data_IF_991105823592
#
_entry.id   IF_991105823592
#
_cell.length_a   1.000
_cell.length_b   1.000
_cell.length_c   1.000
_cell.angle_alpha   90.00
_cell.angle_beta   90.00
_cell.angle_gamma   90.00
#
_symmetry.space_group_name_H-M   'P 1'
#
loop_
_entity.id
_entity.type
_entity.pdbx_description
1 polymer ?
#
# COMPACT_ATOMS: atom_id res chain seq x y z
N UNK A 1 -31.16 5.39 19.05
CA UNK A 1 -31.47 6.56 17.60
C UNK A 1 -31.16 5.76 16.38
N UNK A 2 -32.32 5.35 15.51
CA UNK A 2 -32.17 4.89 13.97
C UNK A 2 -31.21 5.88 13.41
N UNK A 3 -29.95 5.44 13.36
CA UNK A 3 -29.51 5.39 11.71
C UNK A 3 -30.29 5.10 11.09
N UNK A 4 -30.90 6.41 10.09
CA UNK A 4 -31.19 6.75 8.88
C UNK A 4 -30.11 6.79 8.11
N UNK A 5 -28.94 5.51 7.83
CA UNK A 5 -27.83 5.98 6.58
C UNK A 5 -29.07 6.62 5.29
N UNK A 6 -28.26 7.87 5.29
CA UNK A 6 -28.86 8.34 3.92
C UNK A 6 -27.53 8.26 2.97
N UNK A 7 -28.64 7.69 2.12
CA UNK A 7 -27.96 6.89 0.75
C UNK A 7 -26.94 7.40 0.38
N UNK A 8 -26.15 7.55 -0.04
CA UNK A 8 -25.06 7.54 -0.40
C UNK A 8 -25.41 8.09 -1.71
N UNK A 9 -25.29 9.44 -2.46
CA UNK A 9 -25.76 9.78 -4.04
C UNK A 9 -24.55 10.22 -4.77
N UNK A 10 -23.91 9.25 -5.55
CA UNK A 10 -23.18 9.22 -6.68
C UNK A 10 -23.81 10.55 -7.75
N UNK A 11 -22.77 11.63 -7.93
CA UNK A 11 -23.22 12.58 -9.04
C UNK A 11 -22.98 12.53 -10.45
N UNK A 12 -23.61 11.86 -11.45
CA UNK A 12 -22.80 11.41 -13.11
C UNK A 12 -23.01 12.56 -14.03
N UNK A 13 -21.87 13.07 -14.41
CA UNK A 13 -22.31 14.45 -15.67
C UNK A 13 -21.73 13.59 -16.72
N UNK A 14 -22.75 13.73 -17.98
CA UNK A 14 -22.70 13.67 -19.19
C UNK A 14 -22.85 14.80 -19.87
N UNK A 15 -21.45 14.71 -20.73
CA UNK A 15 -21.57 16.13 -21.75
C UNK A 15 -22.20 15.22 -23.02
N UNK A 16 -22.77 16.46 -23.51
CA UNK A 16 -23.51 16.24 -24.99
C UNK A 16 -22.20 16.52 -26.30
N UNK A 17 -21.14 17.45 -25.68
CA UNK A 17 -20.11 17.33 -26.60
C UNK A 17 -19.31 16.66 -26.53
N UNK A 18 -18.88 15.62 -26.08
CA UNK A 18 -18.27 13.92 -25.92
C UNK A 18 -19.30 13.06 -26.13
N UNK A 19 -18.98 12.40 -27.83
CA UNK A 19 -19.68 11.37 -28.02
C UNK A 19 -19.28 10.31 -27.23
N UNK A 20 -17.99 9.67 -25.97
CA UNK A 20 -18.23 8.74 -25.36
C UNK A 20 -18.97 8.74 -23.87
N UNK A 21 -18.81 10.07 -23.16
CA UNK A 21 -19.84 10.51 -22.67
C UNK A 21 -20.96 10.13 -22.41
N UNK A 22 -21.59 10.29 -24.02
CA UNK A 22 -23.30 9.93 -24.19
C UNK A 22 -23.12 8.64 -24.42
N UNK A 23 -22.52 8.06 -24.95
CA UNK A 23 -22.27 6.63 -25.08
C UNK A 23 -22.27 5.61 -23.75
N UNK A 24 -21.59 6.41 -22.54
CA UNK A 24 -21.03 5.39 -21.75
C UNK A 24 -22.59 5.86 -21.25
N UNK A 25 -23.29 7.15 -20.72
CA UNK A 25 -24.22 7.13 -20.35
C UNK A 25 -25.44 6.81 -20.50
N UNK A 26 -25.50 6.39 -22.09
CA UNK A 26 -26.53 5.78 -22.25
C UNK A 26 -26.88 4.41 -21.46
N UNK A 27 -25.45 3.75 -21.80
CA UNK A 27 -25.23 2.09 -20.93
C UNK A 27 -25.78 2.39 -20.07
N UNK A 28 -25.30 3.72 -18.95
CA UNK A 28 -25.81 3.56 -17.41
C UNK A 28 -27.25 3.45 -17.57
N UNK A 29 -28.47 4.08 -18.08
CA UNK A 29 -29.13 4.18 -18.45
C UNK A 29 -30.01 2.58 -19.13
N UNK A 30 -29.13 1.48 -19.06
CA UNK A 30 -29.84 0.44 -19.68
C UNK A 30 -29.60 -0.72 -18.82
N UNK A 31 -28.71 -0.27 -17.85
CA UNK A 31 -27.77 -1.12 -16.74
C UNK A 31 -29.07 -1.14 -15.28
N UNK A 32 -29.35 0.03 -15.06
CA UNK A 32 -30.40 -0.12 -14.01
C UNK A 32 -31.80 0.38 -14.42
N UNK A 33 -32.60 0.12 -13.44
CA UNK A 33 -34.09 0.92 -13.70
C UNK A 33 -33.77 2.82 -13.18
N UNK A 34 -33.85 3.70 -14.06
CA UNK A 34 -33.94 4.77 -13.74
C UNK A 34 -35.33 5.39 -13.86
N UNK A 35 -35.77 6.72 -12.54
CA UNK A 35 -36.75 7.59 -12.49
C UNK A 35 -36.44 8.84 -13.50
N UNK A 36 -37.04 8.95 -14.69
CA UNK A 36 -36.78 10.30 -15.34
C UNK A 36 -37.26 11.05 -14.78
N UNK A 37 -37.06 12.13 -14.10
CA UNK A 37 -37.29 13.24 -13.93
C UNK A 37 -36.95 14.80 -14.58
N UNK A 38 -37.19 16.10 -14.36
CA UNK A 38 -37.25 17.25 -14.90
C UNK A 38 -37.19 18.58 -13.93
N UNK A 39 -36.49 19.13 -14.46
CA UNK A 39 -35.54 20.35 -13.86
C UNK A 39 -35.97 21.30 -14.99
N UNK A 40 -37.12 22.24 -14.57
CA UNK A 40 -37.32 23.68 -15.26
C UNK A 40 -37.05 25.08 -14.81
N UNK A 41 -36.44 24.96 -13.70
CA UNK A 41 -35.56 25.59 -13.10
C UNK A 41 -34.29 26.13 -13.71
N UNK A 42 -33.45 25.35 -14.31
CA UNK A 42 -32.56 25.48 -14.75
C UNK A 42 -32.20 24.97 -16.12
N UNK A 43 -31.24 25.85 -16.67
CA UNK A 43 -31.26 25.50 -18.44
C UNK A 43 -30.75 24.01 -18.75
N UNK A 44 -31.37 23.44 -19.54
CA UNK A 44 -30.93 21.68 -20.29
C UNK A 44 -29.32 22.31 -20.37
N UNK A 45 -29.13 23.22 -21.23
CA UNK A 45 -27.15 23.28 -20.87
C UNK A 45 -26.17 22.90 -19.89
N UNK A 46 -27.22 23.34 -18.67
CA UNK A 46 -26.27 23.38 -17.23
C UNK A 46 -26.41 22.36 -16.45
N UNK A 47 -27.26 21.05 -17.15
CA UNK A 47 -27.70 20.24 -16.30
C UNK A 47 -29.24 20.77 -16.20
N UNK A 48 -29.91 21.09 -16.27
CA UNK A 48 -31.44 21.34 -16.22
C UNK A 48 -32.20 20.71 -17.01
N UNK A 49 -33.47 20.83 -16.99
CA UNK A 49 -34.37 19.68 -18.29
C UNK A 49 -34.69 18.14 -17.85
N UNK A 50 -34.16 17.15 -18.77
CA UNK A 50 -34.43 15.81 -18.68
C UNK A 50 -33.38 15.26 -17.96
N UNK A 51 -33.61 14.85 -16.24
CA UNK A 51 -32.52 14.13 -15.79
C UNK A 51 -32.90 12.73 -15.32
N UNK A 52 -31.99 12.05 -14.79
CA UNK A 52 -32.43 10.91 -14.33
C UNK A 52 -32.12 10.42 -12.62
N UNK A 53 -32.51 9.89 -12.14
CA UNK A 53 -32.33 9.12 -10.75
C UNK A 53 -32.17 8.09 -10.27
N UNK A 54 -31.77 7.19 -9.53
CA UNK A 54 -32.08 5.78 -9.10
C UNK A 54 -31.11 5.75 -7.97
N UNK A 55 -31.61 4.41 -7.30
CA UNK A 55 -31.04 4.19 -5.85
C UNK A 55 -29.33 4.65 -5.47
N UNK A 56 -28.86 5.49 -4.96
CA UNK A 56 -28.20 5.88 -4.87
C UNK A 56 -26.90 6.65 -6.29
N UNK A 57 -27.59 7.09 -6.77
CA UNK A 57 -26.89 8.10 -7.84
C UNK A 57 -27.99 8.72 -9.20
N UNK A 58 -27.53 10.05 -8.46
CA UNK A 58 -28.37 10.96 -9.48
C UNK A 58 -27.59 11.63 -10.63
N UNK A 59 -27.95 11.08 -12.69
CA UNK A 59 -27.05 11.36 -13.27
C UNK A 59 -28.02 12.71 -14.49
N UNK A 60 -27.01 14.07 -14.46
CA UNK A 60 -27.33 14.80 -15.44
C UNK A 60 -26.35 15.27 -16.92
N UNK A 61 -27.18 15.77 -17.59
CA UNK A 61 -26.43 15.86 -18.95
C UNK A 61 -26.19 17.70 -19.15
N UNK A 62 -24.84 17.91 -19.74
CA UNK A 62 -24.59 19.10 -19.94
C UNK A 62 -23.81 19.26 -21.29
N UNK A 63 -24.54 20.14 -22.04
CA UNK A 63 -23.96 21.22 -23.17
C UNK A 63 -22.17 20.82 -23.90
N UNK A 64 -21.96 21.36 -22.29
CA UNK A 64 -19.90 21.68 -22.91
C UNK A 64 -19.56 20.31 -22.65
N UNK A 65 -18.20 20.70 -22.72
CA UNK A 65 -16.68 19.85 -22.09
C UNK A 65 -16.96 19.33 -20.45
N UNK A 66 -16.49 18.45 -20.39
CA UNK A 66 -16.85 18.10 -19.14
C UNK A 66 -15.58 19.71 -18.27
N UNK A 67 -14.50 19.12 -18.95
CA UNK A 67 -13.10 20.48 -18.42
C UNK A 67 -13.68 21.52 -18.40
N UNK A 68 -15.07 22.32 -19.15
CA UNK A 68 -14.48 23.61 -19.02
C UNK A 68 -15.70 23.75 -17.81
N UNK A 69 -16.55 22.91 -17.18
CA UNK A 69 -17.52 23.21 -16.24
C UNK A 69 -17.48 24.01 -14.77
N UNK A 70 -17.87 24.66 -14.58
CA UNK A 70 -17.62 25.26 -12.95
C UNK A 70 -18.90 25.22 -11.93
N UNK A 71 -18.23 24.65 -11.06
CA UNK A 71 -19.02 24.16 -10.14
C UNK A 71 -20.73 23.47 -10.21
N UNK A 72 -20.05 21.83 -11.25
CA UNK A 72 -21.29 21.48 -12.07
C UNK A 72 -21.79 20.82 -10.72
N UNK A 73 -21.51 20.56 -9.78
CA UNK A 73 -22.36 19.95 -8.55
C UNK A 73 -23.75 20.60 -8.12
N UNK A 74 -23.73 21.92 -8.08
CA UNK A 74 -24.94 22.78 -8.16
C UNK A 74 -26.38 22.18 -8.69
N UNK A 75 -26.09 21.75 -10.26
CA UNK A 75 -27.10 21.26 -10.90
C UNK A 75 -27.74 19.81 -9.91
N UNK A 76 -27.18 19.04 -9.03
CA UNK A 76 -27.69 17.94 -8.63
C UNK A 76 -28.81 18.10 -7.77
N UNK A 77 -29.80 16.89 -6.97
CA UNK A 77 -30.66 17.69 -6.27
C UNK A 77 -30.29 17.23 -5.08
N UNK A 78 -29.48 16.57 -4.70
CA UNK A 78 -28.70 16.29 -3.12
C UNK A 78 -27.13 16.85 -3.24
N UNK A 79 -26.54 17.57 -2.56
CA UNK A 79 -25.37 17.50 -1.77
C UNK A 79 -24.77 15.92 -2.00
N UNK A 80 -23.74 15.73 -3.43
CA UNK A 80 -23.20 14.19 -3.24
C UNK A 80 -21.84 14.27 -3.04
N UNK A 81 -22.02 13.20 -2.38
CA UNK A 81 -20.59 12.88 -1.65
C UNK A 81 -19.35 12.28 -2.70
N UNK A 82 -19.85 12.32 -4.14
CA UNK A 82 -18.37 12.25 -5.21
C UNK A 82 -19.89 12.25 -6.53
N UNK A 83 -18.81 12.88 -7.48
CA UNK A 83 -19.02 13.11 -8.72
C UNK A 83 -17.92 12.89 -9.63
N UNK A 84 -18.49 12.21 -10.58
CA UNK A 84 -18.19 11.17 -11.37
C UNK A 84 -18.31 11.95 -12.69
N UNK A 85 -17.39 12.40 -14.11
CA UNK A 85 -17.38 12.69 -14.66
C UNK A 85 -17.26 11.27 -16.14
N UNK A 86 -18.34 10.87 -16.71
CA UNK A 86 -18.19 9.85 -17.55
C UNK A 86 -17.46 10.43 -18.70
N UNK A 87 -16.42 10.27 -19.21
CA UNK A 87 -15.55 11.22 -20.09
C UNK A 87 -15.05 10.52 -21.23
N UNK A 88 -14.64 10.21 -22.34
CA UNK A 88 -13.57 10.05 -23.16
C UNK A 88 -12.05 10.55 -22.52
N UNK A 89 -11.28 9.08 -23.04
CA UNK A 89 -9.49 9.28 -22.64
C UNK A 89 -9.10 9.87 -24.45
N UNK A 90 -8.23 10.73 -24.64
CA UNK A 90 -7.93 10.99 -26.17
C UNK A 90 -6.58 10.95 -26.51
N UNK A 91 -5.77 9.97 -26.94
CA UNK A 91 -4.43 9.42 -26.98
C UNK A 91 -3.69 8.73 -27.95
N UNK A 92 -2.73 8.38 -28.56
CA UNK A 92 -2.28 7.19 -29.00
C UNK A 92 -1.94 6.10 -28.54
N UNK A 93 -2.71 5.53 -26.99
CA UNK A 93 -2.39 4.50 -26.19
C UNK A 93 -3.30 3.01 -26.67
N UNK A 94 -4.45 3.02 -27.48
CA UNK A 94 -5.31 2.14 -27.87
C UNK A 94 -6.27 1.78 -27.09
N UNK A 95 -6.76 0.69 -27.29
CA UNK A 95 -8.15 0.56 -26.04
C UNK A 95 -7.65 0.66 -24.35
N UNK A 96 -8.11 1.18 -24.09
CA UNK A 96 -7.63 1.98 -22.61
C UNK A 96 -9.11 2.75 -21.73
N UNK A 97 -9.30 2.28 -20.32
CA UNK A 97 -10.35 2.49 -19.44
C UNK A 97 -9.38 3.02 -18.40
N UNK A 98 -9.79 4.31 -18.26
CA UNK A 98 -8.66 5.75 -17.33
C UNK A 98 -9.51 5.64 -16.13
N UNK A 99 -8.26 6.26 -15.37
CA UNK A 99 -9.60 7.60 -14.41
C UNK A 99 -8.33 8.27 -13.33
N UNK A 100 -8.39 9.77 -13.37
CA UNK A 100 -7.74 10.70 -12.75
C UNK A 100 -8.41 11.86 -12.23
N UNK A 101 -7.97 12.99 -10.75
CA UNK A 101 -8.13 13.57 -10.84
C UNK A 101 -8.00 14.31 -11.17
N UNK A 102 -8.58 15.99 -11.22
CA UNK A 102 -8.68 16.83 -12.18
C UNK A 102 -7.78 18.08 -11.41
N UNK A 103 -7.26 18.92 -12.14
CA UNK A 103 -6.47 19.85 -11.37
C UNK A 103 -5.47 19.99 -12.69
N UNK A 104 -4.97 21.72 -12.53
CA UNK A 104 -3.63 22.22 -13.04
C UNK A 104 -2.47 22.75 -11.78
N UNK A 105 -1.30 21.15 -12.02
CA UNK A 105 -0.68 22.03 -11.38
C UNK A 105 0.47 22.89 -11.39
N UNK A 106 0.39 23.27 -13.15
CA UNK A 106 1.19 24.59 -13.43
C UNK A 106 0.26 25.39 -14.32
N UNK A 107 0.08 26.46 -14.96
CA UNK A 107 -0.53 26.49 -15.95
C UNK A 107 -1.79 25.72 -16.68
N UNK A 108 -2.84 26.28 -16.82
CA UNK A 108 -4.52 26.12 -17.03
C UNK A 108 -4.74 26.37 -18.82
N UNK A 109 -4.03 25.17 -19.16
CA UNK A 109 -3.87 25.36 -21.02
C UNK A 109 -5.43 24.49 -21.29
N UNK A 110 -6.30 23.45 -20.42
CA UNK A 110 -7.39 22.57 -20.71
C UNK A 110 -8.36 22.74 -19.72
N UNK A 111 -8.79 24.17 -19.46
CA UNK A 111 -9.91 23.99 -18.62
C UNK A 111 -9.22 24.15 -16.92
N UNK A 112 -10.44 24.74 -16.34
CA UNK A 112 -9.74 25.06 -14.91
C UNK A 112 -8.92 26.28 -14.66
N UNK A 113 -8.62 26.63 -13.41
CA UNK A 113 -7.63 27.60 -13.14
C UNK A 113 -6.05 27.21 -12.90
N UNK A 114 -5.41 28.08 -13.20
CA UNK A 114 -4.08 27.82 -13.11
C UNK A 114 -3.67 27.49 -11.43
N UNK A 115 -2.30 26.71 -11.52
CA UNK A 115 -2.06 26.17 -10.14
C UNK A 115 -3.20 25.97 -8.94
N UNK A 116 -4.18 25.19 -9.40
CA UNK A 116 -5.69 24.50 -8.56
C UNK A 116 -5.95 23.39 -9.35
N UNK A 117 -6.56 22.29 -8.03
CA UNK A 117 -6.85 21.43 -8.48
C UNK A 117 -8.22 21.25 -7.43
N UNK A 118 -9.03 20.31 -8.38
CA UNK A 118 -10.33 19.68 -7.83
C UNK A 118 -9.81 19.11 -6.36
N UNK A 119 -11.41 19.08 -5.30
CA UNK A 119 -10.92 18.01 -4.53
C UNK A 119 -11.01 16.73 -4.79
N UNK A 120 -9.92 15.72 -4.60
CA UNK A 120 -9.53 13.79 -5.28
C UNK A 120 -10.63 13.52 -4.25
N UNK A 121 -10.60 12.34 -5.29
CA UNK A 121 -11.32 10.70 -4.69
C UNK A 121 -10.27 9.81 -4.99
N UNK A 122 -9.49 9.79 -3.89
CA UNK A 122 -8.36 8.63 -3.94
C UNK A 122 -9.25 7.46 -3.42
N UNK A 123 -9.99 6.72 -2.30
CA UNK A 123 -10.60 5.54 -2.52
C UNK A 123 -11.87 5.70 -3.48
N UNK A 124 -12.52 6.21 -3.98
CA UNK A 124 -13.24 6.01 -5.15
C UNK A 124 -12.69 6.00 -6.23
N UNK A 125 -10.91 6.10 -6.69
CA UNK A 125 -10.67 5.75 -7.90
C UNK A 125 -9.69 4.86 -8.14
N UNK A 126 -9.38 4.18 -6.00
CA UNK A 126 -8.66 2.83 -6.50
C UNK A 126 -9.99 2.25 -6.94
N UNK A 127 -11.40 2.33 -6.15
CA UNK A 127 -12.59 1.37 -6.40
C UNK A 127 -12.72 1.07 -7.81
N UNK A 128 -12.79 2.36 -8.79
CA UNK A 128 -12.82 2.53 -10.09
C UNK A 128 -11.97 1.47 -10.73
N UNK A 129 -10.56 1.48 -10.03
CA UNK A 129 -9.85 0.90 -10.53
C UNK A 129 -9.89 -0.77 -10.72
N UNK A 130 -10.23 -1.15 -9.66
CA UNK A 130 -10.37 -2.62 -9.23
C UNK A 130 -12.21 -2.75 -9.95
N UNK A 131 -13.07 -1.95 -9.97
CA UNK A 131 -14.20 -2.45 -11.20
C UNK A 131 -14.10 -1.92 -12.36
N UNK A 132 -12.85 -1.49 -13.02
CA UNK A 132 -12.32 -1.57 -14.22
C UNK A 132 -11.84 -3.26 -14.66
N UNK A 133 -11.10 -3.45 -13.95
CA UNK A 133 -10.53 -4.98 -14.21
C UNK A 133 -11.33 -6.04 -13.95
N UNK A 134 -12.67 -5.87 -13.39
CA UNK A 134 -13.92 -7.09 -12.99
C UNK A 134 -14.48 -6.47 -14.70
N UNK A 135 -14.83 -5.35 -14.89
CA UNK A 135 -15.99 -5.64 -16.28
C UNK A 135 -14.99 -4.82 -17.73
N UNK A 136 -13.72 -5.01 -17.53
CA UNK A 136 -12.78 -4.87 -19.18
C UNK A 136 -13.21 -5.63 -19.79
N UNK A 137 -13.35 -5.41 -20.98
CA UNK A 137 -13.44 -6.16 -22.15
C UNK A 137 -12.15 -6.51 -22.68
N UNK A 138 -12.44 -7.75 -23.52
CA UNK A 138 -11.15 -8.58 -24.01
C UNK A 138 -9.94 -7.42 -25.01
N UNK A 139 -8.77 -7.23 -25.23
CA UNK A 139 -7.81 -6.12 -25.48
C UNK A 139 -8.00 -4.98 -25.08
N UNK A 140 -8.25 -4.42 -24.01
CA UNK A 140 -8.36 -3.11 -23.10
C UNK A 140 -7.53 -3.11 -22.28
N UNK A 141 -6.92 -2.24 -21.81
CA UNK A 141 -5.93 -2.37 -20.82
C UNK A 141 -6.97 -1.21 -19.51
N UNK A 142 -6.48 -0.97 -18.81
CA UNK A 142 -6.80 -0.43 -17.73
C UNK A 142 -5.89 0.32 -17.14
N UNK A 143 -5.94 1.38 -16.34
CA UNK A 143 -4.84 2.19 -15.39
C UNK A 143 -5.18 3.62 -15.38
N UNK A 144 -4.40 4.09 -14.51
CA UNK A 144 -4.56 5.73 -13.79
C UNK A 144 -4.10 6.63 -14.84
N UNK A 145 -4.14 7.63 -14.34
CA UNK A 145 -3.79 9.13 -15.14
C UNK A 145 -3.13 10.52 -14.36
N UNK A 146 -2.39 11.03 -14.68
CA UNK A 146 -1.78 11.91 -13.26
C UNK A 146 -2.73 13.25 -13.48
N UNK A 147 -2.87 13.84 -12.63
CA UNK A 147 -3.48 15.15 -12.41
C UNK A 147 -3.51 16.24 -13.20
N UNK A 148 -4.70 16.35 -13.88
CA UNK A 148 -4.30 16.92 -15.14
C UNK A 148 -5.74 17.20 -15.47
N UNK A 149 -5.89 18.95 -16.45
CA UNK A 149 -6.82 19.57 -17.44
C UNK A 149 -8.24 20.03 -15.71
N UNK A 150 -8.79 20.84 -16.33
CA UNK A 150 -9.94 21.14 -15.51
C UNK A 150 -10.88 19.77 -15.23
N UNK A 151 -12.10 20.35 -14.91
CA UNK A 151 -12.54 21.20 -14.08
C UNK A 151 -11.76 21.06 -12.52
N UNK A 152 -11.23 22.73 -12.10
CA UNK A 152 -10.64 22.93 -10.73
C UNK A 152 -11.64 22.83 -9.79
N UNK A 153 -12.90 23.67 -10.31
CA UNK A 153 -13.64 23.90 -9.10
C UNK A 153 -14.87 23.03 -9.16
N UNK A 154 -15.17 21.90 -9.24
CA UNK A 154 -16.01 20.96 -8.83
C UNK A 154 -17.49 20.92 -7.70
N UNK A 155 -16.81 21.48 -6.59
CA UNK A 155 -17.59 21.41 -5.35
C UNK A 155 -17.84 20.17 -4.68
N UNK A 156 -17.22 19.34 -5.09
CA UNK A 156 -17.01 17.96 -3.92
C UNK A 156 -16.15 17.38 -4.79
N UNK A 157 -15.44 16.07 -3.74
CA UNK A 157 -14.76 15.04 -4.08
C UNK A 157 -15.10 14.75 -5.66
N UNK A 158 -13.96 14.49 -6.37
CA UNK A 158 -14.30 13.99 -7.89
C UNK A 158 -13.25 13.30 -8.39
N UNK A 159 -13.90 12.63 -9.42
CA UNK A 159 -12.64 12.40 -10.33
C UNK A 159 -13.33 12.07 -12.18
N UNK A 160 -12.49 11.80 -12.84
CA UNK A 160 -12.96 11.18 -14.43
C UNK A 160 -12.98 9.66 -14.48
N UNK A 161 -13.58 9.29 -14.96
CA UNK A 161 -14.42 7.42 -15.96
C UNK A 161 -13.81 7.61 -17.31
N UNK A 162 -13.28 7.25 -17.67
CA UNK A 162 -12.72 7.30 -18.91
C UNK A 162 -12.81 6.35 -20.31
N UNK A 163 -13.25 6.26 -21.29
CA UNK A 163 -13.38 5.43 -22.49
C UNK A 163 -12.44 6.14 -23.36
N UNK A 164 -11.09 5.44 -24.16
CA UNK A 164 -9.80 5.82 -24.36
C UNK A 164 -9.92 4.66 -25.93
N UNK A 165 -9.23 4.90 -27.03
CA UNK A 165 -8.48 6.17 -26.74
C UNK A 165 -8.71 7.02 -28.05
N UNK A 166 -9.39 6.72 -29.30
CA UNK A 166 -9.92 7.72 -30.33
C UNK A 166 -11.45 7.03 -30.71
N UNK A 167 -11.45 7.60 -31.84
CA UNK A 167 -13.06 6.99 -32.03
C UNK A 167 -13.79 5.60 -32.27
N UNK A 168 -12.41 4.67 -32.94
CA UNK A 168 -12.73 3.29 -33.03
C UNK A 168 -13.49 2.79 -30.95
N UNK A 169 -12.65 3.33 -30.43
CA UNK A 169 -13.05 2.67 -29.41
C UNK A 169 -14.23 4.04 -27.77
N UNK A 170 -14.25 4.90 -28.84
CA UNK A 170 -15.45 5.81 -28.17
C UNK A 170 -16.62 5.48 -28.47
N UNK A 171 -16.71 4.49 -29.72
CA UNK A 171 -17.95 4.24 -30.15
C UNK A 171 -18.13 2.85 -30.01
N UNK A 172 -16.92 1.76 -29.27
CA UNK A 172 -17.06 0.61 -28.72
C UNK A 172 -18.14 0.56 -28.08
N UNK A 173 -19.23 -0.35 -28.09
CA UNK A 173 -20.32 -1.02 -26.99
C UNK A 173 -19.93 -1.67 -25.94
N UNK A 174 -18.92 -2.59 -25.88
CA UNK A 174 -18.48 -3.32 -24.81
C UNK A 174 -17.40 -2.13 -24.03
N UNK A 175 -16.60 -1.48 -24.50
CA UNK A 175 -15.72 -0.58 -23.62
C UNK A 175 -16.54 0.68 -22.99
N UNK A 176 -17.92 1.20 -23.42
CA UNK A 176 -18.75 2.25 -22.89
C UNK A 176 -19.27 1.49 -21.78
N UNK A 177 -19.93 0.35 -22.29
CA UNK A 177 -20.87 -0.52 -21.23
C UNK A 177 -19.79 -0.80 -20.14
N UNK A 178 -18.70 -1.26 -20.20
CA UNK A 178 -17.76 -1.39 -18.75
C UNK A 178 -18.00 -0.32 -18.12
N UNK A 179 -16.70 1.02 -18.70
CA UNK A 179 -17.54 2.00 -17.72
C UNK A 179 -18.55 2.80 -17.02
N UNK A 180 -19.20 1.95 -17.61
CA UNK A 180 -20.68 2.68 -17.06
C UNK A 180 -21.20 1.35 -15.70
N UNK A 181 -20.87 0.01 -15.88
CA UNK A 181 -20.67 -0.69 -14.95
C UNK A 181 -19.77 -0.34 -13.56
N UNK A 182 -18.76 -0.14 -14.16
CA UNK A 182 -17.77 0.82 -13.11
C UNK A 182 -18.14 2.31 -12.44
N UNK A 183 -18.71 2.88 -13.16
CA UNK A 183 -19.50 3.74 -12.28
C UNK A 183 -20.48 3.56 -11.40
N UNK A 184 -21.47 2.54 -12.05
CA UNK A 184 -22.66 2.16 -11.08
C UNK A 184 -22.03 1.58 -9.81
N UNK A 185 -20.54 0.62 -9.64
CA UNK A 185 -20.14 -0.09 -8.71
C UNK A 185 -19.72 1.05 -7.29
N UNK A 186 -19.52 2.41 -7.77
CA UNK A 186 -18.95 3.43 -7.07
C UNK A 186 -20.06 3.77 -5.99
N UNK A 187 -21.24 3.35 -6.16
CA UNK A 187 -22.40 3.96 -5.17
C UNK A 187 -22.26 3.08 -4.07
N UNK A 188 -22.08 4.12 -2.85
CA UNK A 188 -21.96 4.26 -1.32
C UNK A 188 -20.44 3.63 -1.18
N UNK A 189 -19.33 4.21 -1.84
CA UNK A 189 -18.12 3.94 -2.09
C UNK A 189 -18.01 5.48 -1.61
N UNK A 190 -16.93 5.79 -0.32
CA UNK A 190 -16.93 7.26 0.41
C UNK A 190 -15.33 7.84 -1.12
N UNK A 191 -15.26 8.76 -0.88
CA UNK A 191 -14.27 9.72 -2.01
C UNK A 191 -13.21 9.15 -1.30
N UNK A 192 -12.99 9.27 0.23
CA UNK A 192 -11.62 9.10 1.04
C UNK A 192 -11.72 7.82 1.86
N UNK A 193 -10.19 7.71 2.40
CA UNK A 193 -10.41 6.82 2.85
C UNK A 193 -9.20 6.97 4.10
N UNK A 194 -8.68 5.99 4.94
CA UNK A 194 -7.96 6.16 6.27
C UNK A 194 -6.53 6.18 5.67
N UNK A 195 -5.88 5.50 4.32
CA UNK A 195 -4.52 5.88 4.43
C UNK A 195 -4.55 6.30 2.47
N UNK A 196 -3.99 7.39 2.69
CA UNK A 196 -3.97 8.09 1.18
C UNK A 196 -2.53 8.65 1.14
N UNK A 197 -1.90 8.81 -0.26
CA UNK A 197 -0.78 9.96 -0.41
C UNK A 197 -0.89 10.40 -1.89
N UNK A 198 -0.47 11.54 -1.71
CA UNK A 198 0.36 12.55 -2.72
C UNK A 198 1.32 11.94 -3.75
N UNK A 199 0.99 12.15 -5.02
CA UNK A 199 2.73 11.66 -5.63
C UNK A 199 3.08 12.97 -6.34
N UNK A 200 4.45 12.34 -6.41
CA UNK A 200 5.24 13.95 -7.59
C UNK A 200 5.86 12.99 -8.46
N UNK A 201 5.93 13.26 -9.73
CA UNK A 201 6.94 12.73 -10.47
C UNK A 201 6.22 11.73 -11.16
N UNK A 202 6.40 11.04 -12.40
CA UNK A 202 6.27 9.76 -12.99
C UNK A 202 5.96 10.79 -14.44
N UNK A 203 5.55 9.66 -15.55
CA UNK A 203 4.98 10.31 -16.65
C UNK A 203 3.10 10.01 -16.68
N UNK A 204 2.60 10.54 -17.43
CA UNK A 204 1.67 10.72 -17.84
C UNK A 204 0.36 9.62 -16.86
N UNK A 205 1.00 8.47 -17.34
CA UNK A 205 0.14 6.77 -16.76
C UNK A 205 1.07 6.89 -15.52
N UNK A 206 1.34 7.10 -14.55
CA UNK A 206 2.18 7.37 -13.31
C UNK A 206 1.72 5.53 -12.95
N UNK A 207 3.02 4.67 -13.92
CA UNK A 207 2.69 3.82 -13.38
C UNK A 207 3.34 2.78 -12.13
N UNK A 208 4.24 3.49 -11.34
CA UNK A 208 4.78 3.40 -9.85
C UNK A 208 3.35 3.66 -8.78
N UNK A 209 2.66 4.81 -9.00
CA UNK A 209 1.41 5.34 -8.68
C UNK A 209 0.70 3.99 -8.20
N UNK A 210 -0.06 3.63 -10.12
CA UNK A 210 -0.62 2.81 -10.32
C UNK A 210 -0.68 1.42 -9.50
N UNK A 211 0.91 0.94 -9.28
CA UNK A 211 1.19 0.03 -8.85
C UNK A 211 1.12 -0.30 -7.21
N UNK A 212 0.76 1.29 -6.65
CA UNK A 212 0.78 1.08 -5.42
C UNK A 212 -0.84 1.31 -4.85
N UNK A 213 -1.47 1.83 -5.75
CA UNK A 213 -2.93 1.37 -5.38
C UNK A 213 -3.28 -0.09 -5.44
N UNK A 214 -2.49 -0.82 -6.59
CA UNK A 214 -3.11 -2.22 -6.96
C UNK A 214 -2.62 -3.31 -5.70
N UNK A 215 -1.04 -3.15 -5.44
CA UNK A 215 -0.57 -3.95 -4.55
C UNK A 215 -0.02 -3.16 -2.86
N UNK A 216 -0.85 -2.53 -2.37
CA UNK A 216 -1.30 -1.96 -1.47
C UNK A 216 -2.84 -1.44 -0.80
N UNK A 217 -2.92 -0.96 0.65
CA UNK A 217 -4.06 -1.10 0.99
C UNK A 217 -4.29 1.07 0.75
N UNK A 218 -3.14 1.56 0.49
CA UNK A 218 -3.13 2.85 -0.03
C UNK A 218 -3.67 3.33 -1.25
N UNK A 219 -5.02 4.32 -0.85
CA UNK A 219 -5.31 5.13 -1.85
C UNK A 219 -4.42 6.16 -2.77
N UNK A 220 -4.54 6.62 -3.66
CA UNK A 220 -3.48 7.60 -4.69
C UNK A 220 -4.60 8.74 -5.22
N UNK A 221 -4.17 10.04 -4.34
CA UNK A 221 -4.96 10.86 -4.55
C UNK A 221 -4.13 11.92 -6.07
N UNK A 222 -3.92 13.14 -5.66
CA UNK A 222 -3.33 13.60 -6.92
C UNK A 222 -2.03 13.33 -6.73
N UNK A 223 -1.50 13.66 -8.20
CA UNK A 223 -0.07 12.71 -8.89
C UNK A 223 -0.09 13.99 -10.07
N UNK A 224 0.85 14.91 -8.99
CA UNK A 224 1.95 16.23 -9.84
C UNK A 224 3.05 15.27 -11.13
N UNK A 225 2.36 15.15 -12.47
CA UNK A 225 3.90 14.25 -12.95
C UNK A 225 4.72 15.08 -13.53
N UNK A 226 5.82 14.85 -13.93
CA UNK A 226 7.14 15.27 -14.72
C UNK A 226 6.76 16.32 -15.23
N UNK A 227 6.13 16.35 -16.32
CA UNK A 227 5.53 17.64 -17.43
C UNK A 227 4.77 18.39 -16.69
N UNK A 228 4.25 18.36 -15.47
CA UNK A 228 3.42 19.46 -14.74
C UNK A 228 4.19 20.10 -13.48
N UNK A 229 5.34 19.70 -12.96
CA UNK A 229 6.47 20.09 -12.77
C UNK A 229 7.17 20.87 -13.27
N UNK A 230 7.63 20.41 -14.08
CA UNK A 230 8.40 21.01 -15.03
C UNK A 230 7.71 22.59 -15.70
N UNK A 231 6.58 22.44 -15.66
CA UNK A 231 5.69 23.88 -16.58
C UNK A 231 5.22 24.61 -14.99
N UNK A 232 5.49 23.98 -13.85
CA UNK A 232 5.17 24.82 -12.86
C UNK A 232 6.71 25.80 -12.86
N UNK A 233 7.83 25.66 -13.49
CA UNK A 233 8.77 26.28 -13.14
C UNK A 233 9.45 25.82 -11.65
N UNK A 234 9.78 26.65 -10.96
CA UNK A 234 10.57 27.00 -9.31
C UNK A 234 9.64 26.49 -8.07
N UNK A 235 9.65 25.66 -7.45
CA UNK A 235 8.18 25.02 -6.61
C UNK A 235 8.61 26.40 -5.21
N UNK A 236 9.53 26.81 -5.44
CA UNK A 236 9.67 27.72 -3.88
C UNK A 236 8.51 29.50 -4.24
N UNK A 237 8.49 29.70 -5.92
CA UNK A 237 7.66 30.22 -6.35
C UNK A 237 6.11 30.32 -6.36
N UNK A 238 5.66 28.79 -6.14
CA UNK A 238 4.38 28.01 -6.12
C UNK A 238 4.22 27.64 -4.89
N UNK A 239 4.49 27.88 -3.48
CA UNK A 239 4.81 26.92 -2.54
C UNK A 239 2.95 26.71 -2.27
N UNK A 240 1.89 27.25 -2.20
CA UNK A 240 1.03 27.07 -1.96
C UNK A 240 0.15 26.40 -2.92
N UNK A 241 0.49 25.18 -4.06
CA UNK A 241 0.07 24.30 -4.81
C UNK A 241 0.23 23.31 -4.43
N UNK A 242 1.80 23.21 -3.21
CA UNK A 242 1.63 21.91 -2.78
C UNK A 242 0.47 21.67 -1.01
N UNK A 243 0.65 22.98 -0.84
CA UNK A 243 -0.62 22.61 0.06
C UNK A 243 -2.24 22.08 -0.31
N UNK A 244 -2.48 23.20 -1.33
CA UNK A 244 -3.65 22.16 -2.34
C UNK A 244 -3.74 21.13 -2.28
N UNK A 245 -2.71 20.47 -2.93
CA UNK A 245 -2.43 18.85 -3.34
C UNK A 245 -2.70 18.23 -2.16
N UNK A 246 -2.19 17.83 -1.26
CA UNK A 246 -2.08 17.27 -0.04
C UNK A 246 -3.53 17.89 1.05
N UNK A 247 -4.32 19.00 0.92
CA UNK A 247 -5.67 19.21 1.20
C UNK A 247 -6.40 18.87 0.78
N UNK A 248 -6.55 18.59 -0.83
CA UNK A 248 -7.36 18.04 -1.71
C UNK A 248 -7.60 16.57 -1.88
N UNK A 249 -6.30 16.03 -1.28
CA UNK A 249 -6.13 14.90 -1.14
C UNK A 249 -6.48 13.90 0.35
N UNK A 250 -6.33 14.57 1.25
CA UNK A 250 -6.52 14.22 2.84
C UNK A 250 -5.91 13.87 3.02
N UNK A 251 -4.13 13.70 2.82
CA UNK A 251 -3.32 13.36 3.54
C UNK A 251 -2.01 14.14 4.09
N UNK A 252 -1.00 13.69 4.43
CA UNK A 252 0.25 14.42 5.16
C UNK A 252 1.43 13.36 4.46
N UNK A 253 0.76 12.66 3.71
CA UNK A 253 2.05 11.73 3.08
C UNK A 253 2.29 11.90 1.44
N UNK A 254 3.47 11.92 1.51
CA UNK A 254 3.73 11.98 -0.09
C UNK A 254 5.12 10.71 -0.73
N UNK A 255 4.52 10.81 -2.07
CA UNK A 255 5.70 9.48 -3.05
C UNK A 255 6.32 10.33 -4.09
N UNK A 256 7.58 10.08 -4.04
CA UNK A 256 8.18 11.02 -5.01
C UNK A 256 8.78 10.11 -6.21
N UNK A 257 8.41 10.24 -7.56
CA UNK A 257 8.82 9.33 -8.02
C UNK A 257 10.26 10.67 -9.52
N UNK A 258 11.14 9.83 -9.13
CA UNK A 258 12.32 10.80 -10.08
C UNK A 258 13.06 11.16 -8.77
N UNK A 259 13.69 12.43 -9.04
CA UNK A 259 14.91 13.08 -8.37
C UNK A 259 14.31 14.74 -8.26
N UNK A 260 14.21 14.90 -7.29
CA UNK A 260 13.19 16.15 -7.12
C UNK A 260 13.64 16.69 -5.48
N UNK A 261 14.93 17.25 -5.79
CA UNK A 261 15.43 17.65 -4.16
C UNK A 261 14.66 18.92 -3.63
N UNK A 262 14.63 19.88 -4.94
CA UNK A 262 13.90 21.28 -4.30
C UNK A 262 12.55 20.89 -3.98
N UNK A 263 11.77 19.87 -4.21
CA UNK A 263 10.18 19.64 -3.94
C UNK A 263 10.70 18.90 -2.36
N UNK A 264 11.43 17.52 -1.96
CA UNK A 264 11.98 17.04 -0.99
C UNK A 264 12.20 17.88 0.13
N UNK A 265 13.29 18.77 -0.18
CA UNK A 265 13.34 20.27 0.70
C UNK A 265 11.92 21.06 1.20
N UNK A 266 10.91 21.14 0.02
CA UNK A 266 10.32 21.96 -0.02
C UNK A 266 8.95 21.33 0.92
N UNK A 267 8.53 19.97 0.95
CA UNK A 267 7.90 18.94 1.94
C UNK A 267 8.27 18.70 3.17
N UNK A 268 9.15 18.62 3.22
CA UNK A 268 10.32 18.49 4.52
C UNK A 268 9.67 19.32 5.72
N UNK A 269 10.21 20.58 5.15
CA UNK A 269 9.88 21.95 5.64
C UNK A 269 8.96 22.23 5.58
N UNK A 270 7.84 22.06 5.36
CA UNK A 270 6.70 22.33 5.77
C UNK A 270 6.01 20.92 6.82
N UNK A 271 6.71 20.17 7.39
CA UNK A 271 6.02 19.08 8.05
C UNK A 271 5.07 17.57 7.17
N UNK A 272 5.56 17.38 5.80
CA UNK A 272 4.83 16.74 4.97
C UNK A 272 5.77 15.45 5.25
N UNK A 273 5.04 13.99 5.24
CA UNK A 273 6.32 13.06 5.45
C UNK A 273 6.47 12.06 3.88
N UNK A 274 7.23 12.30 3.62
CA UNK A 274 8.15 11.61 2.43
C UNK A 274 8.01 9.99 2.72
N UNK A 275 7.87 9.35 1.84
CA UNK A 275 7.65 7.89 1.87
C UNK A 275 7.96 7.33 1.18
N UNK A 276 8.55 5.71 1.08
CA UNK A 276 9.10 5.16 -0.05
C UNK A 276 7.77 3.86 -0.30
N UNK A 277 7.98 3.36 -1.51
CA UNK A 277 6.95 2.56 -1.65
C UNK A 277 7.28 1.23 -0.79
N UNK A 278 8.61 0.73 -0.61
CA UNK A 278 8.72 -0.07 0.45
C UNK A 278 7.91 0.28 1.82
N UNK A 279 8.13 1.34 2.28
CA UNK A 279 7.28 2.39 3.60
C UNK A 279 5.88 2.05 3.43
N UNK A 280 5.49 1.97 2.30
CA UNK A 280 3.79 1.67 2.14
C UNK A 280 3.48 0.33 2.12
N UNK A 281 4.13 -0.69 1.80
CA UNK A 281 3.95 -1.78 1.64
C UNK A 281 4.27 -2.58 3.32
N UNK A 282 5.46 -1.84 3.89
CA UNK A 282 5.53 -2.42 5.05
C UNK A 282 4.48 -2.11 6.22
N UNK A 283 4.39 -1.08 5.92
CA UNK A 283 2.61 -0.14 6.85
C UNK A 283 1.53 -0.81 6.75
N UNK A 284 1.19 -1.43 5.21
CA UNK A 284 0.02 -2.08 4.87
C UNK A 284 -1.20 -1.00 5.48
N UNK A 285 -2.08 -1.98 6.34
CA UNK A 285 -3.42 -1.03 6.84
C UNK A 285 -3.47 -0.67 8.29
N UNK A 286 -2.02 -0.88 8.57
CA UNK A 286 -1.93 -0.75 10.23
C UNK A 286 -2.35 1.05 10.71
N UNK A 287 -3.19 1.63 11.25
CA UNK A 287 -3.30 2.61 12.10
C UNK A 287 -1.94 3.83 12.49
N UNK A 288 -2.19 5.23 11.49
CA UNK A 288 -0.44 5.98 11.09
C UNK A 288 -0.22 6.24 12.69
N UNK A 289 -1.34 6.37 13.90
CA UNK A 289 -0.84 6.73 15.10
C UNK A 289 0.03 5.37 15.91
N UNK A 290 -0.38 4.16 15.22
CA UNK A 290 0.93 3.34 15.67
C UNK A 290 2.03 2.96 15.51
N UNK A 291 1.63 3.77 13.56
CA UNK A 291 3.26 3.88 12.92
C UNK A 291 4.09 4.90 13.45
N UNK A 292 3.81 5.80 13.67
CA UNK A 292 4.24 6.93 14.23
C UNK A 292 5.16 6.41 15.77
N UNK A 293 4.19 6.01 16.28
CA UNK A 293 4.87 5.41 17.85
C UNK A 293 5.93 4.77 17.43
N UNK A 294 5.29 3.57 16.71
CA UNK A 294 6.94 2.76 16.55
C UNK A 294 8.40 3.35 15.99
N UNK A 295 8.04 4.06 14.96
CA UNK A 295 9.10 4.65 14.12
C UNK A 295 9.97 5.64 15.13
N UNK A 296 9.05 6.25 16.33
CA UNK A 296 9.57 7.24 17.34
C UNK A 296 10.19 5.95 18.09
N UNK A 297 10.22 4.89 18.30
CA UNK A 297 10.87 4.11 19.67
C UNK A 297 11.50 2.89 18.79
N UNK A 298 11.63 2.43 17.82
CA UNK A 298 12.02 1.40 17.23
C UNK A 298 12.83 2.35 16.15
N UNK A 299 12.32 3.19 15.65
CA UNK A 299 13.47 3.94 14.28
C UNK A 299 12.65 3.37 13.13
N UNK A 300 12.82 3.92 11.64
CA UNK A 300 12.34 4.27 10.78
C UNK A 300 11.95 3.30 9.99
N UNK A 301 10.85 3.05 9.62
CA UNK A 301 10.53 1.57 8.76
C UNK A 301 11.08 1.54 7.30
N UNK A 302 11.70 2.59 6.81
CA UNK A 302 12.85 2.72 5.65
C UNK A 302 14.11 2.11 6.16
N UNK A 303 14.57 2.25 7.39
CA UNK A 303 16.04 1.80 8.35
C UNK A 303 15.73 0.43 8.69
N UNK A 304 14.48 -0.38 8.11
CA UNK A 304 14.46 -1.95 8.37
C UNK A 304 13.28 -2.11 9.64
N UNK A 305 12.76 -1.22 9.78
CA UNK A 305 11.74 -2.07 10.96
C UNK A 305 10.59 -2.52 10.18
N UNK A 306 9.81 -3.70 11.14
CA UNK A 306 9.10 -4.20 10.02
C UNK A 306 7.72 -4.55 11.24
N UNK A 307 6.28 -4.52 11.39
CA UNK A 307 5.23 -4.99 11.56
C UNK A 307 5.09 -6.37 12.09
N UNK A 308 5.27 -6.93 13.19
CA UNK A 308 4.60 -8.07 13.46
C UNK A 308 2.82 -8.25 13.29
N UNK A 309 2.20 -9.53 13.41
CA UNK A 309 0.63 -10.07 13.64
C UNK A 309 0.30 -9.30 14.69
N UNK A 310 0.79 -9.14 15.89
CA UNK A 310 0.12 -8.37 17.14
C UNK A 310 -0.16 -7.23 16.62
N UNK A 311 -1.85 -6.73 16.60
CA UNK A 311 -2.03 -5.55 16.61
C UNK A 311 -2.56 -5.30 18.60
N UNK A 312 -2.00 -4.12 18.83
CA UNK A 312 -2.07 -3.21 20.27
C UNK A 312 -1.48 -2.11 20.12
N UNK A 313 -2.46 -1.37 20.71
CA UNK A 313 -1.97 0.32 20.96
C UNK A 313 -0.94 0.52 22.07
N UNK A 314 -0.86 -0.22 22.83
CA UNK A 314 0.26 0.00 23.93
C UNK A 314 1.44 -1.38 24.09
N UNK A 315 2.60 -0.70 23.69
CA UNK A 315 3.86 -2.04 23.56
C UNK A 315 4.74 -1.50 24.44
N UNK A 316 5.94 -2.65 24.67
CA UNK A 316 7.19 -1.72 25.01
C UNK A 316 8.55 -2.47 24.35
N UNK A 317 9.26 -1.99 24.23
CA UNK A 317 10.49 -2.09 23.65
C UNK A 317 11.33 -2.95 23.90
N UNK A 318 11.85 -4.29 24.17
CA UNK A 318 12.67 -4.69 24.66
C UNK A 318 13.63 -5.20 23.40
N UNK A 319 14.51 -5.77 24.34
CA UNK A 319 16.04 -5.98 23.37
C UNK A 319 15.80 -7.48 23.15
N UNK A 320 16.34 -8.24 22.03
CA UNK A 320 16.38 -9.54 21.46
C UNK A 320 17.67 -9.95 22.12
N UNK A 321 17.42 -11.89 22.45
CA UNK A 321 19.10 -11.98 22.39
C UNK A 321 19.71 -12.45 21.05
N UNK A 322 20.08 -11.68 20.37
CA UNK A 322 20.82 -11.55 19.17
C UNK A 322 21.59 -12.72 18.37
N UNK A 323 22.43 -13.10 19.46
CA UNK A 323 23.47 -14.27 19.47
C UNK A 323 22.67 -16.00 19.44
N UNK A 324 21.65 -15.92 19.87
CA UNK A 324 20.56 -17.16 20.08
C UNK A 324 19.83 -16.76 18.98
N UNK A 325 19.54 -15.86 18.24
CA UNK A 325 18.74 -15.80 17.15
C UNK A 325 19.87 -15.82 15.86
N UNK A 326 20.46 -15.55 15.89
CA UNK A 326 22.01 -15.15 14.72
C UNK A 326 22.25 -17.66 14.43
N UNK A 327 21.92 -17.87 15.58
CA UNK A 327 22.36 -19.68 15.68
C UNK A 327 21.85 -19.95 14.97
N UNK A 328 19.56 -19.35 15.74
CA UNK A 328 18.49 -20.34 14.75
C UNK A 328 17.96 -20.24 13.39
N UNK A 329 18.68 -18.68 13.23
CA UNK A 329 18.69 -18.32 11.42
C UNK A 329 19.86 -19.25 10.96
N UNK A 330 20.18 -20.03 11.06
CA UNK A 330 21.08 -20.59 10.49
C UNK A 330 20.56 -22.13 10.01
N UNK A 331 19.61 -22.31 11.16
CA UNK A 331 19.01 -23.41 11.26
C UNK A 331 17.61 -23.17 10.08
N UNK A 332 16.88 -22.13 10.28
CA UNK A 332 15.88 -21.89 9.72
C UNK A 332 15.09 -20.56 9.92
N UNK A 333 15.73 -19.54 8.90
CA UNK A 333 15.15 -18.08 8.55
C UNK A 333 14.05 -18.00 8.69
N UNK A 334 13.17 -18.90 8.07
CA UNK A 334 11.68 -18.07 8.21
C UNK A 334 11.00 -18.65 9.36
N UNK A 335 11.30 -19.80 9.91
CA UNK A 335 10.61 -20.28 11.22
C UNK A 335 11.40 -19.39 12.80
N UNK A 336 12.54 -18.81 12.20
CA UNK A 336 12.96 -17.37 13.40
C UNK A 336 11.75 -16.32 12.88
N UNK A 337 11.41 -15.82 11.51
CA UNK A 337 10.97 -14.72 11.23
C UNK A 337 9.73 -15.08 11.99
N UNK A 338 9.15 -16.17 11.69
CA UNK A 338 7.17 -16.30 11.54
C UNK A 338 7.25 -16.04 13.20
N UNK A 339 7.95 -17.01 14.31
CA UNK A 339 7.99 -17.09 16.03
C UNK A 339 8.16 -15.20 16.34
N UNK A 340 9.25 -14.58 15.58
CA UNK A 340 8.81 -13.00 15.70
C UNK A 340 7.28 -12.17 15.65
N UNK A 341 7.39 -13.15 14.15
CA UNK A 341 6.07 -12.19 14.05
C UNK A 341 5.02 -12.43 15.16
N UNK A 342 4.49 -13.63 15.06
CA UNK A 342 3.24 -14.18 15.73
C UNK A 342 3.33 -13.83 17.18
N UNK A 343 4.19 -12.72 17.75
CA UNK A 343 3.84 -12.46 18.67
C UNK A 343 4.52 -10.75 19.22
N UNK A 344 4.79 -9.88 18.03
CA UNK A 344 5.46 -8.81 18.04
C UNK A 344 4.58 -8.01 17.22
N UNK A 345 4.37 -6.77 17.66
CA UNK A 345 3.62 -5.69 17.24
C UNK A 345 4.44 -4.65 16.11
N UNK A 346 5.69 -4.87 16.47
CA UNK A 346 6.87 -4.66 15.44
C UNK A 346 8.17 -4.97 16.30
N UNK A 347 9.39 -5.33 15.09
CA UNK A 347 10.78 -5.79 15.12
C UNK A 347 11.40 -4.88 13.71
N UNK A 348 12.94 -4.61 14.70
CA UNK A 348 13.73 -4.10 13.40
C UNK A 348 13.98 -5.55 12.97
N UNK A 349 14.83 -5.47 12.02
CA UNK A 349 15.52 -6.04 10.68
C UNK A 349 17.39 -5.59 10.43
N UNK A 350 17.78 -6.94 10.29
CA UNK A 350 19.37 -6.19 9.77
C UNK A 350 19.51 -6.90 8.01
N UNK A 351 20.36 -6.15 7.37
CA UNK A 351 20.69 -6.87 6.11
C UNK A 351 19.54 -6.85 5.26
N UNK A 352 19.42 -5.85 5.10
CA UNK A 352 17.91 -5.18 4.46
C UNK A 352 16.68 -5.24 4.03
N UNK A 353 16.23 -6.20 5.67
CA UNK A 353 15.34 -6.78 5.85
C UNK A 353 15.52 -8.16 6.17
N UNK A 354 16.24 -8.98 5.38
CA UNK A 354 16.45 -10.37 6.01
C UNK A 354 16.72 -10.89 7.17
N UNK A 355 16.84 -10.44 7.89
CA UNK A 355 16.90 -10.85 9.22
C UNK A 355 16.50 -10.46 10.42
N UNK A 356 16.50 -10.54 11.59
CA UNK A 356 15.75 -10.03 12.70
C UNK A 356 16.68 -9.65 13.43
N UNK A 357 16.68 -7.98 14.51
CA UNK A 357 17.18 -7.11 14.44
C UNK A 357 17.62 -7.38 16.09
N UNK A 358 18.10 -6.38 16.68
CA UNK A 358 18.16 -6.74 18.69
C UNK A 358 16.64 -6.22 19.04
N UNK A 359 15.96 -5.80 18.75
CA UNK A 359 15.03 -5.35 19.49
C UNK A 359 13.60 -5.35 18.72
N UNK A 360 12.59 -5.92 18.92
CA UNK A 360 11.12 -5.48 18.86
C UNK A 360 9.97 -4.75 20.10
N UNK A 361 9.24 -4.41 19.41
CA UNK A 361 8.25 -3.99 20.05
C UNK A 361 7.01 -5.19 19.85
N UNK A 362 7.10 -5.12 21.95
CA UNK A 362 5.77 -6.14 22.00
C UNK A 362 4.78 -5.91 22.79
N UNK A 363 3.76 -6.56 22.98
CA UNK A 363 2.56 -6.25 23.39
C UNK A 363 2.57 -6.45 25.11
N UNK A 364 2.11 -5.89 25.99
CA UNK A 364 1.35 -6.07 27.85
C UNK A 364 1.94 -7.66 27.63
N UNK A 365 2.06 -7.95 28.88
CA UNK A 365 1.73 -9.70 29.48
C UNK A 365 0.26 -10.61 28.75
N UNK A 366 -0.14 -11.10 28.34
CA UNK A 366 -1.32 -11.79 27.75
C UNK A 366 -1.77 -11.74 29.24
N UNK A 367 -2.73 -11.61 29.81
CA UNK A 367 -3.64 -12.30 30.81
C UNK A 367 -4.30 -13.60 31.10
N UNK A 368 -5.11 -13.42 29.46
CA UNK A 368 -5.62 -14.58 28.85
C UNK A 368 -5.11 -15.97 28.72
N UNK A 369 -3.69 -15.69 28.72
CA UNK A 369 -2.61 -16.95 28.86
C UNK A 369 -3.59 -18.55 28.92
N UNK A 370 -3.52 -19.38 28.08
CA UNK A 370 -4.05 -20.91 28.77
C UNK A 370 -2.71 -21.12 29.68
N UNK A 371 -3.57 -21.94 30.66
CA UNK A 371 -2.91 -22.51 31.65
C UNK A 371 -1.28 -23.44 30.99
N UNK A 372 -0.23 -23.39 31.17
CA UNK A 372 0.84 -23.56 31.09
C UNK A 372 1.32 -23.23 29.82
N UNK A 373 0.86 -22.07 29.03
CA UNK A 373 1.57 -20.76 28.29
C UNK A 373 2.05 -19.55 28.70
N UNK A 374 3.30 -19.73 28.30
CA UNK A 374 3.94 -18.37 29.07
C UNK A 374 2.89 -16.61 28.55
N UNK A 375 2.83 -16.23 29.70
CA UNK A 375 2.00 -14.79 29.68
C UNK A 375 3.02 -13.38 29.00
N UNK A 376 4.05 -13.54 28.84
CA UNK A 376 5.03 -12.82 28.21
C UNK A 376 5.66 -13.35 26.64
N UNK A 377 5.11 -12.30 26.20
CA UNK A 377 5.51 -12.70 24.75
C UNK A 377 6.92 -13.08 24.12
N UNK A 378 7.86 -12.74 24.99
CA UNK A 378 9.40 -12.59 24.74
C UNK A 378 9.46 -14.00 25.40
N UNK A 379 9.23 -14.67 26.57
CA UNK A 379 8.77 -16.17 26.62
C UNK A 379 8.68 -17.11 25.66
N UNK A 380 7.55 -16.63 25.04
CA UNK A 380 6.49 -17.24 23.75
C UNK A 380 7.73 -17.39 22.30
N UNK A 381 8.09 -16.20 22.14
CA UNK A 381 9.45 -16.21 21.23
C UNK A 381 10.27 -17.17 21.89
N UNK A 382 10.82 -16.52 22.72
CA UNK A 382 12.85 -17.39 23.20
C UNK A 382 12.57 -19.15 23.29
N UNK A 383 10.94 -19.38 23.65
CA UNK A 383 10.83 -20.78 23.70
C UNK A 383 10.38 -21.65 22.32
N UNK A 384 10.16 -20.46 20.98
CA UNK A 384 10.02 -20.93 19.30
C UNK A 384 11.38 -21.26 19.34
N UNK A 385 12.11 -20.02 19.14
CA UNK A 385 13.45 -20.13 18.78
C UNK A 385 14.73 -21.40 19.58
N UNK A 386 14.49 -21.85 21.08
CA UNK A 386 15.06 -23.22 21.69
C UNK A 386 14.60 -24.35 20.54
N UNK A 387 12.98 -24.76 20.95
CA UNK A 387 12.27 -25.69 19.86
C UNK A 387 13.28 -25.85 18.29
N UNK A 388 13.46 -24.23 17.96
CA UNK A 388 14.17 -24.96 16.64
C UNK A 388 15.31 -25.04 16.71
N UNK A 389 16.22 -24.35 17.40
CA UNK A 389 17.63 -25.20 18.20
C UNK A 389 18.17 -26.72 18.20
N UNK A 390 16.75 -27.18 18.96
CA UNK A 390 17.07 -28.32 19.34
C UNK A 390 17.06 -29.66 17.70
N UNK A 391 17.23 -29.13 16.75
CA UNK A 391 17.45 -29.71 15.48
C UNK A 391 18.55 -29.86 15.07
N UNK A 392 19.22 -28.98 15.73
CA UNK A 392 21.23 -29.33 15.64
C UNK A 392 22.10 -29.16 17.12
N UNK A 393 21.40 -29.15 17.95
CA UNK A 393 21.53 -28.61 19.15
C UNK A 393 21.49 -30.13 20.04
N UNK A 394 22.70 -30.79 20.77
CA UNK A 394 22.45 -31.62 21.90
C UNK A 394 21.76 -32.00 22.63
N UNK A 395 21.65 -30.42 23.56
CA UNK A 395 20.82 -30.12 24.35
C UNK A 395 21.10 -28.75 24.22
N UNK A 396 19.58 -28.30 24.47
CA UNK A 396 18.71 -26.66 24.56
C UNK A 396 17.86 -26.91 25.86
N UNK A 397 19.13 -25.84 26.72
CA UNK A 397 18.28 -25.47 28.44
C UNK A 397 17.98 -24.42 28.04
N UNK A 398 16.59 -24.07 28.93
CA UNK A 398 15.95 -23.01 28.80
C UNK A 398 15.58 -22.70 30.64
N UNK A 399 15.97 -21.72 31.05
CA UNK A 399 15.95 -21.36 32.19
C UNK A 399 15.25 -19.46 32.11
N UNK A 400 14.62 -19.40 33.58
CA UNK A 400 13.91 -17.70 32.93
C UNK A 400 14.62 -16.58 33.12
N UNK A 401 16.25 -16.43 32.88
CA UNK A 401 17.15 -15.35 32.10
C UNK A 401 18.00 -15.79 31.10
N UNK A 402 18.24 -16.99 30.96
CA UNK A 402 19.44 -17.64 30.34
C UNK A 402 19.11 -19.29 29.41
N UNK A 403 19.19 -19.03 28.54
CA UNK A 403 19.50 -20.28 27.47
C UNK A 403 20.83 -20.96 27.18
N UNK A 404 21.00 -22.28 27.53
CA UNK A 404 22.14 -22.79 27.24
C UNK A 404 22.25 -23.66 26.04
N UNK A 405 23.09 -23.60 25.09
CA UNK A 405 23.40 -24.46 24.23
C UNK A 405 24.25 -25.77 23.78
N UNK A 406 24.33 -26.76 24.16
CA UNK A 406 25.19 -27.81 23.91
C UNK A 406 25.13 -28.49 22.95
N UNK A 407 26.57 -28.58 22.30
CA UNK A 407 26.91 -29.53 21.11
C UNK A 407 27.93 -30.29 21.52
N UNK A 408 28.36 -31.20 20.09
CA UNK A 408 29.77 -31.84 20.46
C UNK A 408 30.14 -31.30 19.12
N UNK A 409 31.91 -30.25 19.13
CA UNK A 409 32.74 -30.17 17.72
C UNK A 409 33.48 -31.27 17.69
N UNK A 410 33.81 -31.91 17.02
CA UNK A 410 34.98 -32.16 16.23
C UNK A 410 36.28 -31.69 17.11
N UNK A 411 37.50 -31.89 17.48
CA UNK A 411 38.65 -31.42 18.02
C UNK A 411 39.87 -32.09 17.30
N UNK A 412 40.14 -31.17 16.16
CA UNK A 412 41.39 -32.33 15.04
C UNK A 412 42.78 -32.50 15.75
N UNK A 413 42.45 -31.46 17.70
CA UNK A 413 44.30 -32.30 18.27
C UNK A 413 43.57 -33.63 18.72
N UNK A 414 42.24 -33.94 19.67
CA UNK A 414 42.27 -34.78 19.93
C UNK A 414 41.98 -35.81 18.85
N UNK A 415 41.79 -35.61 17.72
CA UNK A 415 41.81 -36.89 16.74
C UNK A 415 43.28 -37.00 16.43
N UNK A 416 44.29 -36.11 16.11
CA UNK A 416 45.51 -36.37 16.31
C UNK A 416 46.21 -36.89 16.98
N UNK A 417 45.94 -36.65 18.77
CA UNK A 417 46.17 -37.41 19.58
C UNK A 417 46.12 -38.97 19.73
N UNK A 418 44.55 -39.44 18.87
CA UNK A 418 43.94 -40.77 18.29
C UNK A 418 45.10 -41.10 17.55
N UNK A 419 45.98 -41.03 17.08
CA UNK A 419 46.42 -41.11 16.21
C UNK A 419 46.03 -41.40 14.87
N UNK A 420 44.95 -40.62 14.82
CA UNK A 420 44.29 -40.55 13.15
C UNK A 420 45.02 -39.49 12.34
N UNK A 421 45.11 -39.62 11.20
CA UNK A 421 46.31 -39.03 9.97
C UNK A 421 44.92 -37.96 9.74
N UNK A 422 45.16 -36.99 9.06
CA UNK A 422 44.32 -35.70 8.08
C UNK A 422 44.52 -36.84 7.07
N UNK A 423 42.76 -36.78 6.53
CA UNK A 423 42.14 -37.52 5.69
C UNK A 423 40.59 -38.14 5.70
N UNK A 424 40.55 -38.66 4.68
CA UNK A 424 38.73 -39.25 4.98
C UNK A 424 38.23 -39.26 6.32
N UNK A 425 39.58 -40.23 7.40
CA UNK A 425 38.93 -40.68 8.58
C UNK A 425 38.50 -39.53 9.43
N UNK A 426 39.53 -38.25 9.05
CA UNK A 426 38.92 -37.04 9.89
C UNK A 426 37.44 -36.42 9.77
N UNK A 427 36.98 -36.58 8.13
CA UNK A 427 35.75 -36.01 7.55
C UNK A 427 34.63 -37.15 8.73
N UNK A 428 35.15 -38.48 8.40
CA UNK A 428 34.06 -39.31 9.01
C UNK A 428 34.10 -39.08 10.80
N UNK A 429 34.90 -38.85 11.16
CA UNK A 429 35.16 -38.71 12.86
C UNK A 429 34.57 -37.47 13.16
N UNK A 430 34.66 -36.42 11.77
CA UNK A 430 33.95 -35.07 12.49
C UNK A 430 32.59 -34.93 11.58
N UNK A 431 32.46 -36.05 10.82
CA UNK A 431 30.92 -36.27 10.42
C UNK A 431 29.94 -37.67 11.90
N UNK A 432 30.43 -37.61 13.28
CA UNK A 432 30.15 -38.21 14.25
C UNK A 432 30.44 -39.97 13.52
N UNK A 433 30.77 -40.21 12.77
CA UNK A 433 31.40 -41.41 12.64
C UNK A 433 32.79 -42.38 13.38
N UNK A 434 32.39 -43.18 13.88
CA UNK A 434 33.72 -44.17 14.65
C UNK A 434 34.12 -44.64 13.40
N UNK A 435 35.47 -44.88 13.82
CA UNK A 435 36.60 -44.87 12.47
C UNK A 435 37.45 -46.19 12.72
N UNK A 436 38.14 -47.23 12.04
CA UNK A 436 39.27 -48.08 13.03
C UNK A 436 40.02 -47.58 11.87
N UNK A 437 41.66 -47.15 12.71
CA UNK A 437 42.85 -47.48 11.66
C UNK A 437 43.55 -48.18 12.38
N UNK A 438 44.07 -48.71 11.55
CA UNK A 438 45.37 -50.05 11.66
C UNK A 438 44.88 -51.05 12.76
N UNK A 439 43.37 -51.08 12.50
CA UNK A 439 42.77 -51.83 13.58
C UNK A 439 42.79 -51.87 15.08
N UNK A 440 42.87 -50.48 14.97
CA UNK A 440 42.47 -49.78 16.64
C UNK A 440 40.73 -48.99 16.36
N UNK A 441 39.78 -49.40 16.60
CA UNK A 441 38.93 -48.42 16.70
C UNK A 441 38.85 -46.82 17.48
N UNK A 442 38.63 -45.99 16.43
CA UNK A 442 38.86 -44.29 17.17
C UNK A 442 37.33 -44.15 17.34
N UNK A 443 36.35 -43.65 18.41
CA UNK A 443 35.24 -43.73 18.62
C UNK A 443 35.09 -42.19 18.39
N UNK A 444 34.05 -41.53 17.99
CA UNK A 444 33.67 -40.27 17.24
C UNK A 444 34.32 -39.68 18.23
N UNK A 445 32.99 -39.93 19.41
CA UNK A 445 32.90 -39.46 20.96
C UNK A 445 34.13 -39.06 22.08
N UNK A 446 35.28 -39.91 21.41
CA UNK A 446 36.40 -39.83 22.04
C UNK A 446 37.56 -38.34 21.21
N UNK A 447 37.04 -38.12 20.09
CA UNK A 447 37.65 -37.21 19.33
C UNK A 447 36.94 -35.62 19.39
N UNK A 448 35.45 -35.54 19.71
CA UNK A 448 34.71 -34.24 20.31
C UNK A 448 34.80 -33.63 21.60
N UNK A 449 34.88 -32.54 21.62
CA UNK A 449 34.49 -31.63 22.61
C UNK A 449 33.40 -31.31 22.96
N UNK A 450 32.74 -31.13 24.09
CA UNK A 450 30.96 -30.40 24.07
C UNK A 450 31.79 -29.50 24.73
N UNK A 451 31.14 -27.85 23.66
CA UNK A 451 30.95 -26.67 23.72
C UNK A 451 29.62 -26.27 24.14
N UNK A 452 29.37 -25.50 25.16
CA UNK A 452 28.57 -24.84 25.67
C UNK A 452 28.40 -23.44 25.88
N UNK A 453 27.50 -22.99 25.22
CA UNK A 453 27.24 -21.43 24.83
C UNK A 453 25.63 -20.86 26.22
N UNK A 454 26.09 -19.72 26.60
CA UNK A 454 25.28 -19.91 27.41
C UNK A 454 24.73 -18.07 26.72
N UNK A 455 23.38 -17.87 26.60
CA UNK A 455 23.04 -16.41 26.18
C UNK A 455 22.08 -15.81 27.42
N UNK A 456 22.32 -15.02 27.75
CA UNK A 456 21.12 -14.11 28.39
C UNK A 456 19.79 -13.44 27.76
N UNK A 457 18.87 -13.74 27.85
CA UNK A 457 16.84 -12.82 27.09
C UNK A 457 16.28 -12.27 27.91
#
# INVERSE_FOLDING_TARGET
>A
MTHRTVLTVIAIVESRADRASSHICRHLRELTEWERRVDDTRLNADGGGTYYVTEGAELRSFDDLHLHLESPVDAFSEDPELLVFASRHSGNTGPLLTAHCTGNVGPAEFGGADYAVAEAAPNALSALLEAFDRYVPDGYDTGLECTHHGPTDVGCPSLFAELGSDDEQWDDPAGARAVANAILDLRGVPAHGSQQVVGFGGNHYVPRFERIVRETPWAVGHVAADWALEAMGDPADHPGVFEVLFEASETSYAVIDGDWPEIETLLEGRGYSIVSETWLRAVGDRPLDLVESIETRLGPIDDGVRFGDIEADAFSVVSLPSELFAAAELVDSQAVWDAVADHAVAFETRNGGSRIGDRAALPGDDPDAADGTPRSHLERIVRAICTLLEREYERVTMTEETVTLEQRVFDPELARAAGVPEGPAFGQLADGDDVTIDGTLVESSAVHRTETTTVSW
#
